data_IF_592582554135
#
_entry.id   IF_592582554135
#
_cell.length_a   1.000
_cell.length_b   1.000
_cell.length_c   1.000
_cell.angle_alpha   90.00
_cell.angle_beta   90.00
_cell.angle_gamma   90.00
#
_symmetry.space_group_name_H-M   'P 1'
#
loop_
_entity.id
_entity.type
_entity.pdbx_description
1 polymer ?
#
# COMPACT_ATOMS: atom_id res chain seq x y z
N UNK A 1 8.05 -16.40 -7.23
CA UNK A 1 7.63 -16.43 -6.04
C UNK A 1 8.87 -15.69 -5.12
N UNK A 2 9.97 -16.41 -5.52
CA UNK A 2 11.24 -16.30 -4.65
C UNK A 2 11.67 -14.78 -4.78
N UNK A 3 11.55 -13.81 -5.45
CA UNK A 3 12.03 -12.73 -5.77
C UNK A 3 10.92 -11.53 -4.89
N UNK A 4 9.76 -11.89 -5.06
CA UNK A 4 9.16 -11.31 -3.74
C UNK A 4 8.94 -11.72 -2.24
N UNK A 5 9.88 -12.67 -2.01
CA UNK A 5 9.73 -13.11 -0.50
C UNK A 5 11.25 -12.60 0.01
N UNK A 6 12.25 -11.94 -0.92
CA UNK A 6 13.40 -11.77 -1.01
C UNK A 6 13.15 -9.81 -0.48
N UNK A 7 12.43 -9.80 -1.49
CA UNK A 7 11.82 -7.88 -1.68
C UNK A 7 10.95 -7.42 -0.38
N UNK A 8 10.34 -8.74 -0.02
CA UNK A 8 9.43 -8.39 1.41
C UNK A 8 10.35 -8.34 2.64
N UNK A 9 11.69 -8.96 2.91
CA UNK A 9 12.50 -8.45 3.79
C UNK A 9 12.87 -7.62 4.26
N UNK A 10 13.29 -7.29 2.55
CA UNK A 10 13.97 -5.64 2.46
C UNK A 10 13.02 -4.40 2.85
N UNK A 11 11.38 -4.43 2.55
CA UNK A 11 10.27 -3.91 2.55
C UNK A 11 10.19 -3.59 4.17
N UNK A 12 9.45 -4.95 4.77
CA UNK A 12 9.64 -5.24 6.16
C UNK A 12 10.47 -4.24 6.95
N UNK A 13 12.20 -4.01 6.36
CA UNK A 13 12.42 -3.25 7.68
C UNK A 13 12.88 -1.36 7.00
N UNK A 14 12.01 -1.18 6.28
CA UNK A 14 11.91 0.14 5.84
C UNK A 14 11.11 0.91 6.51
N UNK A 15 10.79 1.80 7.22
CA UNK A 15 10.47 2.92 8.26
C UNK A 15 9.05 3.38 8.15
N UNK A 16 8.36 3.27 8.75
CA UNK A 16 6.20 4.08 8.56
C UNK A 16 6.23 4.67 7.24
N UNK A 17 6.81 5.85 7.21
CA UNK A 17 7.13 7.36 7.17
C UNK A 17 7.61 7.14 5.66
N UNK A 18 8.60 6.61 5.68
CA UNK A 18 9.42 5.70 4.12
C UNK A 18 8.20 5.11 3.12
N UNK A 19 7.76 4.39 3.64
CA UNK A 19 6.49 3.22 2.99
C UNK A 19 5.18 3.94 2.95
N UNK A 20 4.97 5.32 3.68
CA UNK A 20 3.74 6.37 3.01
C UNK A 20 4.04 7.06 2.22
N UNK A 21 5.72 7.53 1.98
CA UNK A 21 5.80 8.57 0.84
C UNK A 21 5.95 7.96 0.00
N UNK A 22 6.52 6.53 -0.39
CA UNK A 22 6.67 5.79 -1.89
C UNK A 22 5.00 5.76 -1.90
N UNK A 23 3.76 5.23 -1.40
CA UNK A 23 2.71 4.99 -1.55
C UNK A 23 2.31 6.78 -1.99
N UNK A 24 2.19 7.70 -1.22
CA UNK A 24 1.47 8.93 -1.67
C UNK A 24 2.15 9.08 -3.11
N UNK A 25 3.43 8.68 -3.76
CA UNK A 25 4.17 9.39 -4.97
C UNK A 25 3.70 8.56 -6.03
N UNK A 26 3.04 6.97 -5.53
CA UNK A 26 2.44 6.13 -6.66
C UNK A 26 1.37 6.97 -7.01
N UNK A 27 0.44 6.94 -6.09
CA UNK A 27 -0.98 7.88 -5.69
C UNK A 27 -0.73 9.15 -6.64
N UNK A 28 0.21 10.42 -6.65
CA UNK A 28 0.31 11.00 -7.54
C UNK A 28 1.12 10.79 -9.07
N UNK A 29 1.48 9.73 -9.41
CA UNK A 29 1.64 9.55 -10.78
C UNK A 29 0.90 8.49 -11.12
N UNK A 30 -0.26 7.80 -10.68
CA UNK A 30 -1.92 7.72 -11.16
C UNK A 30 -3.00 8.66 -11.48
N UNK A 31 -2.62 9.96 -10.62
CA UNK A 31 -3.70 11.09 -11.19
C UNK A 31 -3.22 11.54 -12.07
N UNK A 32 -1.66 12.10 -12.33
CA UNK A 32 -0.74 12.59 -13.24
C UNK A 32 -1.29 11.72 -14.60
N UNK A 33 -1.04 10.44 -14.61
CA UNK A 33 -1.60 9.71 -15.69
C UNK A 33 -2.60 9.12 -15.65
N UNK A 34 -4.06 9.97 -15.22
CA UNK A 34 -4.96 9.47 -15.22
C UNK A 34 -5.70 9.18 -16.45
N UNK A 35 -5.43 10.09 -17.84
CA UNK A 35 -5.78 10.00 -18.85
C UNK A 35 -5.55 8.53 -19.82
N UNK A 36 -4.40 8.66 -19.77
CA UNK A 36 -4.07 7.32 -20.88
C UNK A 36 -4.26 6.11 -19.98
N UNK A 37 -4.58 6.17 -18.76
CA UNK A 37 -4.99 4.97 -17.77
C UNK A 37 -6.03 4.68 -18.15
N UNK A 38 -7.17 5.56 -18.43
CA UNK A 38 -8.41 5.64 -17.96
C UNK A 38 -8.69 5.24 -20.15
N UNK A 39 -7.93 5.65 -21.18
CA UNK A 39 -8.09 5.20 -22.00
C UNK A 39 -8.21 3.87 -22.21
N UNK A 40 -6.69 2.49 -21.65
CA UNK A 40 -6.75 1.57 -21.96
C UNK A 40 -8.17 0.84 -21.13
N UNK A 41 -8.42 1.36 -20.08
CA UNK A 41 -9.33 0.95 -19.25
C UNK A 41 -11.07 0.77 -20.15
N UNK A 42 -10.73 1.92 -21.32
CA UNK A 42 -12.10 1.93 -21.85
C UNK A 42 -11.85 1.08 -23.10
N UNK A 43 -10.94 0.96 -23.23
CA UNK A 43 -10.37 0.02 -24.91
C UNK A 43 -10.68 -1.41 -24.01
N UNK A 44 -10.40 -2.14 -23.10
CA UNK A 44 -10.22 -3.23 -22.12
C UNK A 44 -11.89 -3.83 -21.38
N UNK A 45 -12.57 -2.70 -20.74
CA UNK A 45 -13.70 -3.39 -20.39
C UNK A 45 -14.83 -2.86 -20.58
N UNK A 46 -14.49 -1.38 -21.90
CA UNK A 46 -16.17 -0.76 -22.38
C UNK A 46 -16.79 -0.12 -21.82
N UNK A 47 -16.25 0.60 -21.01
CA UNK A 47 -16.68 1.65 -19.65
C UNK A 47 -16.59 2.64 -20.96
N UNK A 48 -18.03 4.04 -19.88
CA UNK A 48 -17.77 5.33 -20.83
C UNK A 48 -16.70 5.88 -19.71
N UNK A 49 -15.79 7.09 -21.09
CA UNK A 49 -15.16 7.55 -20.75
C UNK A 49 -14.62 8.32 -19.00
N UNK A 50 -15.57 8.96 -19.01
CA UNK A 50 -15.79 9.47 -17.60
C UNK A 50 -15.69 8.94 -16.55
N UNK A 51 -16.11 7.46 -16.58
CA UNK A 51 -16.47 6.51 -15.25
C UNK A 51 -14.46 5.81 -15.19
N UNK A 52 -14.27 5.79 -16.35
CA UNK A 52 -12.84 5.10 -16.23
C UNK A 52 -12.50 6.34 -15.56
N UNK A 53 -12.19 7.48 -15.95
CA UNK A 53 -11.10 8.95 -15.04
C UNK A 53 -11.42 8.75 -13.74
N UNK A 54 -13.29 8.72 -13.03
CA UNK A 54 -13.11 8.91 -11.78
C UNK A 54 -13.04 7.26 -11.40
N UNK A 55 -12.75 6.08 -11.67
CA UNK A 55 -12.23 4.74 -11.02
C UNK A 55 -10.43 5.07 -11.20
N UNK A 56 -9.85 5.51 -12.21
CA UNK A 56 -8.74 5.53 -12.03
C UNK A 56 -8.12 6.53 -10.71
N UNK A 57 -9.01 7.72 -10.38
CA UNK A 57 -8.71 8.95 -9.40
C UNK A 57 -9.10 8.51 -8.48
N UNK A 58 -10.44 7.71 -7.80
CA UNK A 58 -10.89 6.94 -6.98
C UNK A 58 -9.67 5.98 -6.48
N UNK A 59 -9.12 4.96 -7.90
CA UNK A 59 -7.70 4.00 -7.10
C UNK A 59 -6.93 4.78 -6.69
N UNK A 60 -6.48 5.80 -7.07
CA UNK A 60 -5.57 6.91 -6.61
C UNK A 60 -5.61 7.36 -5.15
N UNK A 61 -6.58 7.67 -4.75
CA UNK A 61 -7.30 8.01 -3.42
C UNK A 61 -7.27 6.53 -2.41
N UNK A 62 -7.89 5.52 -2.97
CA UNK A 62 -7.73 4.71 -1.92
C UNK A 62 -6.38 4.23 -1.31
N UNK A 63 -5.07 4.57 -2.73
CA UNK A 63 -3.44 4.04 -2.29
C UNK A 63 -3.37 4.87 -1.37
N UNK A 64 -3.70 6.61 -1.33
CA UNK A 64 -3.08 7.51 -0.47
C UNK A 64 -4.16 7.27 0.80
N UNK A 65 -5.39 6.85 0.99
CA UNK A 65 -6.07 6.12 2.21
C UNK A 65 -5.31 5.35 2.69
N UNK A 66 -5.09 4.59 1.96
CA UNK A 66 -4.27 3.15 2.88
C UNK A 66 -2.75 3.38 3.07
N UNK A 67 -2.11 4.66 2.86
CA UNK A 67 -0.90 5.21 2.66
C UNK A 67 -1.23 5.48 4.38
N UNK A 68 -1.79 6.08 5.19
CA UNK A 68 -2.25 6.92 6.17
C UNK A 68 -2.82 6.07 7.42
N UNK A 69 -3.64 5.10 6.59
CA UNK A 69 -4.11 3.33 7.70
C UNK A 69 -3.16 2.84 8.00
N UNK A 70 -2.34 2.08 7.30
CA UNK A 70 -1.06 1.60 7.15
C UNK A 70 -0.20 2.68 9.26
N UNK A 71 0.23 3.83 8.52
CA UNK A 71 0.86 4.54 9.58
C UNK A 71 0.00 4.45 10.59
N UNK A 72 -1.29 4.95 11.06
CA UNK A 72 -2.05 4.47 12.00
C UNK A 72 -2.18 3.26 12.83
N UNK A 73 -2.45 2.55 12.01
CA UNK A 73 -2.44 1.21 12.89
C UNK A 73 -0.75 0.30 13.14
N UNK A 74 0.26 0.93 12.68
CA UNK A 74 1.32 0.22 13.23
C UNK A 74 2.32 1.62 14.29
N UNK A 75 1.63 2.74 14.30
CA UNK A 75 2.08 4.00 14.55
C UNK A 75 1.27 3.22 16.48
N UNK A 76 0.20 2.74 16.82
CA UNK A 76 -0.39 2.35 17.71
C UNK A 76 0.27 0.97 18.16
N UNK A 77 1.42 1.05 19.30
CA UNK A 77 1.27 -0.37 20.08
C UNK A 77 0.62 -0.37 20.87
N UNK A 78 -0.03 -1.42 21.25
CA UNK A 78 -1.15 -1.38 22.30
C UNK A 78 -0.16 -1.91 23.74
N UNK A 79 0.07 -1.56 24.87
CA UNK A 79 0.88 -1.86 26.14
C UNK A 79 0.24 -2.48 26.98
N UNK A 80 -0.29 -3.63 27.11
CA UNK A 80 -0.38 -4.84 28.27
C UNK A 80 -0.48 -4.82 29.22
N UNK A 81 -0.84 -4.50 30.35
CA UNK A 81 -0.27 -4.63 31.87
C UNK A 81 -1.33 -6.29 32.70
N UNK A 82 -0.33 -6.76 32.87
CA UNK A 82 -0.76 -8.26 33.30
C UNK A 82 -1.48 -8.45 34.65
N UNK A 83 -2.29 -7.42 34.73
CA UNK A 83 -3.07 -6.75 36.00
C UNK A 83 -4.26 -6.99 35.08
N UNK A 84 -4.52 -7.20 34.16
CA UNK A 84 -5.68 -6.87 33.28
C UNK A 84 -6.35 -8.79 33.39
N UNK A 85 -5.26 -9.67 33.84
CA UNK A 85 -5.84 -11.11 33.69
C UNK A 85 -5.63 -11.57 35.37
N UNK A 86 -6.88 -12.11 35.40
CA UNK A 86 -7.37 -12.66 36.75
C UNK A 86 -5.85 -13.82 37.26
N UNK A 87 -5.23 -13.37 38.47
CA UNK A 87 -4.05 -14.32 38.72
C UNK A 87 -2.96 -13.65 38.90
N UNK A 88 -2.58 -12.20 37.91
CA UNK A 88 -0.81 -11.99 37.75
C UNK A 88 -0.89 -11.46 38.93
N UNK A 89 0.08 -11.01 38.96
CA UNK A 89 1.00 -9.77 39.77
C UNK A 89 1.12 -8.86 38.44
N UNK A 90 1.45 -7.11 39.07
CA UNK A 90 1.55 -6.22 38.18
C UNK A 90 3.28 -6.17 37.94
N UNK A 91 4.12 -7.33 37.46
CA UNK A 91 5.36 -7.39 37.43
C UNK A 91 5.85 -7.43 36.27
N UNK A 92 4.72 -7.98 35.04
CA UNK A 92 5.38 -8.40 33.45
C UNK A 92 3.95 -7.65 32.93
N UNK A 93 5.03 -6.61 31.73
CA UNK A 93 4.72 -5.71 30.71
C UNK A 93 4.45 -7.12 29.20
N UNK A 94 3.47 -6.36 28.53
CA UNK A 94 3.92 -7.31 27.35
C UNK A 94 2.93 -5.41 26.16
N UNK A 95 4.34 -5.60 25.18
CA UNK A 95 4.14 -5.11 24.34
C UNK A 95 3.49 -5.67 22.53
N UNK A 96 2.47 -5.18 22.56
CA UNK A 96 1.83 -5.41 21.18
C UNK A 96 1.76 -5.10 20.07
N UNK A 97 2.64 -4.76 19.40
CA UNK A 97 2.74 -4.21 18.17
C UNK A 97 2.09 -5.13 16.87
N UNK A 98 1.32 -4.58 15.73
CA UNK A 98 1.22 -5.25 14.52
C UNK A 98 1.83 -5.37 13.54
N UNK A 99 2.70 -6.42 12.84
CA UNK A 99 3.40 -6.88 11.59
C UNK A 99 2.35 -7.03 10.96
N UNK A 100 2.60 -6.92 9.62
CA UNK A 100 2.46 -7.13 8.31
C UNK A 100 2.75 -8.27 8.10
N UNK A 101 1.62 -9.30 7.33
CA UNK A 101 1.97 -10.54 7.02
C UNK A 101 1.65 -10.37 5.63
N UNK A 102 2.10 -9.10 4.92
CA UNK A 102 1.80 -8.75 3.53
C UNK A 102 2.61 -9.22 2.38
N UNK A 103 2.21 -10.13 1.74
CA UNK A 103 2.57 -10.48 0.28
C UNK A 103 1.75 -9.53 -1.05
N UNK A 104 0.59 -9.18 -0.04
CA UNK A 104 -0.36 -8.48 -1.31
C UNK A 104 -0.08 -6.94 -1.67
N UNK A 105 0.75 -6.20 -0.71
CA UNK A 105 1.24 -4.79 -1.56
C UNK A 105 2.66 -5.09 -2.29
N UNK A 106 3.24 -6.47 -2.20
CA UNK A 106 4.80 -6.28 -3.05
C UNK A 106 4.17 -6.70 -4.70
N UNK A 107 3.13 -7.68 -4.43
CA UNK A 107 2.37 -7.47 -5.93
C UNK A 107 1.50 -6.31 -6.53
N UNK A 108 0.55 -5.30 -5.61
CA UNK A 108 0.37 -4.23 -6.17
C UNK A 108 1.45 -3.31 -6.27
N UNK A 109 2.87 -3.45 -5.78
CA UNK A 109 4.04 -2.04 -6.08
C UNK A 109 4.89 -2.90 -7.29
N UNK A 110 4.87 -4.44 -7.32
CA UNK A 110 5.30 -4.53 -8.47
C UNK A 110 4.24 -4.82 -9.62
N UNK A 111 3.06 -4.69 -9.80
CA UNK A 111 1.90 -4.60 -10.91
C UNK A 111 2.25 -3.02 -11.06
N UNK A 112 1.93 -2.13 -10.38
CA UNK A 112 2.02 -0.96 -10.19
C UNK A 112 3.11 -0.38 -11.25
N UNK A 113 4.18 -0.79 -10.60
CA UNK A 113 5.37 -0.19 -11.16
C UNK A 113 6.18 -1.17 -12.47
N UNK A 114 5.37 -2.33 -12.85
CA UNK A 114 5.45 -2.80 -14.15
C UNK A 114 4.50 -2.64 -15.24
N UNK A 115 3.68 -1.99 -14.63
CA UNK A 115 2.71 -1.25 -15.80
C UNK A 115 3.29 -0.14 -15.95
N UNK A 116 3.65 0.54 -14.78
CA UNK A 116 3.99 1.82 -15.23
C UNK A 116 5.28 1.86 -16.05
N UNK A 117 6.40 0.72 -15.77
CA UNK A 117 7.50 0.62 -16.47
C UNK A 117 6.71 0.11 -18.13
N UNK A 118 5.55 -0.28 -18.20
CA UNK A 118 5.32 -0.68 -19.63
C UNK A 118 4.19 0.07 -20.27
N UNK A 119 4.08 1.68 -19.16
CA UNK A 119 3.44 2.25 -20.07
C UNK A 119 4.43 3.54 -19.95
N UNK A 120 5.53 3.57 -19.59
CA UNK A 120 6.97 4.69 -19.83
C UNK A 120 8.07 4.52 -20.96
N UNK A 121 7.77 2.70 -21.41
CA UNK A 121 9.35 2.59 -22.14
C UNK A 121 9.09 2.26 -23.77
N UNK A 122 7.57 2.67 -24.26
CA UNK A 122 7.13 2.10 -25.72
C UNK A 122 6.70 3.01 -26.59
N UNK A 123 7.20 4.34 -26.49
CA UNK A 123 7.58 5.72 -27.44
C UNK A 123 8.78 6.82 -27.17
N UNK A 124 10.00 5.84 -27.64
CA UNK A 124 11.17 7.28 -28.32
C UNK A 124 12.52 5.99 -28.04
#
# INVERSE_FOLDING_TARGET
MEIAKTAQKSWAKTPLWRRAEVLHKSAAILKEHKAPIAECLVKEISKPAKDAVTEVVRSGDLVSYCAEEDVRILGEGKFLVADSFPGNERTKYCLTSKVHVLLFFSVLSRTIMHFLSHLCIFRS
#
